data_IF_755078149639
#
_entry.id   IF_755078149639
#
_cell.length_a   1.000
_cell.length_b   1.000
_cell.length_c   1.000
_cell.angle_alpha   90.00
_cell.angle_beta   90.00
_cell.angle_gamma   90.00
#
_symmetry.space_group_name_H-M   'P 1'
#
loop_
_entity.id
_entity.type
_entity.pdbx_description
1 polymer ?
#
# COMPACT_ATOMS: atom_id res chain seq x y z
N UNK A 1 -3.31 -4.30 17.22
CA UNK A 1 -1.92 -3.17 17.23
C UNK A 1 -1.90 -3.06 15.67
N UNK A 2 -1.66 -1.56 15.18
CA UNK A 2 -1.10 -0.86 14.29
C UNK A 2 0.29 -1.90 13.67
N UNK A 3 -0.15 -2.41 12.24
CA UNK A 3 0.67 -2.93 11.12
C UNK A 3 1.92 -1.83 11.78
N UNK A 4 2.16 -0.60 11.99
CA UNK A 4 3.14 0.47 11.97
C UNK A 4 3.49 0.11 13.04
N UNK A 5 3.38 -0.29 14.62
CA UNK A 5 3.45 -0.71 15.73
C UNK A 5 4.43 -2.06 15.58
N UNK A 6 3.83 -2.96 14.86
CA UNK A 6 4.33 -4.21 14.60
C UNK A 6 5.47 -4.24 13.89
N UNK A 7 6.26 -3.39 12.63
CA UNK A 7 6.76 -2.69 12.65
C UNK A 7 8.20 -2.39 13.27
N UNK A 8 7.93 -1.40 14.24
CA UNK A 8 8.58 -0.50 14.84
C UNK A 8 9.07 -1.99 16.00
N UNK A 9 7.93 -2.87 16.55
CA UNK A 9 8.70 -3.86 17.55
C UNK A 9 9.48 -4.89 17.10
N UNK A 10 9.30 -4.69 15.54
CA UNK A 10 10.42 -5.80 15.05
C UNK A 10 11.36 -5.59 15.27
N UNK A 11 11.72 -4.07 14.56
CA UNK A 11 13.09 -3.35 14.63
C UNK A 11 14.15 -2.94 15.86
N UNK A 12 13.03 -2.84 17.06
CA UNK A 12 13.59 -3.16 18.32
C UNK A 12 14.00 -4.17 18.72
N UNK A 13 13.70 -5.44 18.14
CA UNK A 13 14.43 -6.56 18.39
C UNK A 13 16.05 -6.70 17.37
N UNK A 14 16.08 -5.88 16.48
CA UNK A 14 17.79 -5.68 16.10
C UNK A 14 18.65 -5.67 16.77
N UNK A 15 19.89 -6.19 17.09
CA UNK A 15 20.80 -5.98 17.72
C UNK A 15 21.69 -4.97 17.34
N UNK A 16 22.16 -4.54 18.81
CA UNK A 16 22.85 -3.03 18.77
C UNK A 16 24.34 -3.69 18.93
N UNK A 17 25.07 -4.29 18.54
CA UNK A 17 25.89 -5.24 17.93
C UNK A 17 27.19 -4.21 18.33
N UNK A 18 27.36 -3.31 16.79
CA UNK A 18 28.56 -2.29 16.68
C UNK A 18 27.95 -1.27 17.09
N UNK A 19 29.27 -0.23 17.68
CA UNK A 19 29.37 1.22 18.10
C UNK A 19 28.37 1.93 17.27
N UNK A 20 29.12 1.75 15.74
CA UNK A 20 29.25 2.79 14.97
C UNK A 20 27.32 2.43 14.27
N UNK A 21 26.88 1.20 14.41
CA UNK A 21 25.84 1.12 14.25
C UNK A 21 24.41 2.09 15.39
N UNK A 22 24.75 2.07 16.53
CA UNK A 22 24.33 2.43 17.56
C UNK A 22 24.55 4.23 17.32
N UNK A 23 25.17 4.34 16.72
CA UNK A 23 25.74 6.36 16.52
C UNK A 23 25.12 6.35 15.44
N UNK A 24 24.76 5.80 14.34
CA UNK A 24 24.24 6.23 13.71
C UNK A 24 22.75 6.07 14.05
N UNK A 25 22.13 4.78 14.70
CA UNK A 25 20.75 4.89 14.79
C UNK A 25 19.96 5.72 15.68
N UNK A 26 20.78 6.19 16.91
CA UNK A 26 20.65 7.34 17.29
C UNK A 26 20.31 8.72 17.14
N UNK A 27 21.51 8.72 15.61
CA UNK A 27 21.40 9.70 15.06
C UNK A 27 20.24 10.06 14.42
N UNK A 28 19.61 9.14 13.67
CA UNK A 28 18.45 8.71 13.29
C UNK A 28 17.45 9.34 13.64
N UNK A 29 17.01 8.81 15.15
CA UNK A 29 16.31 9.07 15.84
C UNK A 29 16.48 10.65 16.91
N UNK A 30 17.36 11.02 16.88
CA UNK A 30 17.08 12.37 17.01
C UNK A 30 17.24 13.26 15.86
N UNK A 31 17.40 13.18 14.45
CA UNK A 31 17.08 14.35 13.34
C UNK A 31 15.40 13.94 12.94
N UNK A 32 14.36 12.89 13.52
CA UNK A 32 13.18 12.43 13.29
C UNK A 32 12.21 12.26 14.78
N UNK A 33 12.95 12.91 15.88
CA UNK A 33 12.11 12.52 16.92
C UNK A 33 11.54 14.52 16.83
N UNK A 34 10.63 14.67 17.92
CA UNK A 34 9.51 15.32 18.32
C UNK A 34 10.37 16.48 18.62
N UNK A 35 11.46 16.92 19.11
CA UNK A 35 12.64 17.84 19.35
C UNK A 35 13.81 17.71 19.16
N UNK A 36 14.87 18.01 18.51
CA UNK A 36 16.17 18.37 18.65
C UNK A 36 16.59 19.61 18.52
N UNK A 37 16.98 20.00 19.40
CA UNK A 37 18.07 21.59 19.35
C UNK A 37 18.84 21.32 20.35
N UNK A 38 19.61 22.81 20.40
CA UNK A 38 20.78 22.94 21.73
C UNK A 38 20.21 22.97 23.06
N UNK A 39 18.93 23.29 23.31
CA UNK A 39 18.30 23.52 24.53
C UNK A 39 17.82 22.55 24.98
N UNK A 40 16.90 21.54 24.28
CA UNK A 40 16.32 20.32 24.78
C UNK A 40 15.72 19.34 23.54
N UNK A 41 15.42 17.97 23.77
CA UNK A 41 15.77 16.93 23.12
C UNK A 41 14.42 16.10 23.83
N UNK A 42 13.30 16.28 23.13
CA UNK A 42 12.40 15.36 23.33
C UNK A 42 12.06 14.17 22.17
N UNK A 43 11.38 12.99 22.85
CA UNK A 43 11.50 12.12 21.77
C UNK A 43 10.01 11.40 22.38
N UNK A 44 9.09 11.68 21.35
CA UNK A 44 7.72 10.78 21.88
C UNK A 44 7.54 9.87 21.06
N UNK A 45 6.89 8.28 21.73
CA UNK A 45 6.54 7.77 21.26
C UNK A 45 5.41 6.52 21.73
N UNK A 46 4.09 5.97 20.92
CA UNK A 46 3.31 5.18 21.40
C UNK A 46 4.01 3.85 21.45
N UNK A 47 5.20 3.42 20.73
CA UNK A 47 5.38 1.72 20.80
C UNK A 47 6.22 1.73 22.33
N UNK A 48 6.22 0.75 23.33
CA UNK A 48 6.74 0.65 24.26
C UNK A 48 8.02 -0.31 23.89
N UNK A 49 8.12 -1.00 23.20
CA UNK A 49 9.02 -1.37 22.72
C UNK A 49 10.44 -0.06 22.12
N UNK A 50 9.96 0.19 21.55
CA UNK A 50 11.19 1.59 20.79
C UNK A 50 11.67 2.32 22.74
N UNK A 51 10.55 2.73 23.07
CA UNK A 51 10.81 3.42 24.98
C UNK A 51 12.06 2.23 25.59
N UNK A 52 11.67 1.54 25.45
CA UNK A 52 12.86 0.13 26.45
C UNK A 52 13.79 -0.09 25.37
N UNK A 53 13.71 0.51 24.34
CA UNK A 53 15.40 -0.04 23.41
C UNK A 53 16.07 1.66 23.56
N UNK A 54 15.49 2.72 23.72
CA UNK A 54 16.15 3.93 23.53
C UNK A 54 17.42 4.28 24.36
N UNK A 55 17.05 3.23 26.03
CA UNK A 55 18.22 3.92 26.86
C UNK A 55 19.24 3.03 26.49
N UNK A 56 18.82 2.03 26.06
CA UNK A 56 20.14 0.80 25.65
C UNK A 56 21.01 1.48 24.16
N UNK A 57 19.94 1.79 23.39
CA UNK A 57 20.69 3.02 22.43
C UNK A 57 21.72 3.36 22.99
N UNK A 58 20.68 4.86 23.70
CA UNK A 58 21.62 5.81 23.60
C UNK A 58 23.12 5.51 24.65
N UNK A 59 23.17 4.78 25.83
CA UNK A 59 24.05 3.85 26.58
C UNK A 59 25.07 3.34 25.40
N UNK A 60 24.55 3.14 24.25
CA UNK A 60 25.65 2.05 23.75
C UNK A 60 26.57 3.05 22.48
N UNK A 61 25.72 4.42 22.25
CA UNK A 61 26.27 5.38 21.32
C UNK A 61 26.76 6.35 22.40
N UNK A 62 26.54 6.91 22.99
CA UNK A 62 27.07 7.92 24.05
C UNK A 62 28.06 7.33 24.90
N UNK A 63 28.19 5.76 25.61
CA UNK A 63 28.71 5.71 26.41
C UNK A 63 27.74 5.27 27.82
N UNK A 64 28.89 3.70 28.58
CA UNK A 64 28.19 3.77 29.82
C UNK A 64 27.60 4.35 30.69
N UNK A 65 27.85 5.37 30.68
CA UNK A 65 27.87 6.83 31.59
C UNK A 65 26.49 8.16 31.14
N UNK A 66 25.80 7.69 30.05
CA UNK A 66 24.87 8.47 29.43
C UNK A 66 23.48 7.94 30.17
N UNK A 67 23.06 8.45 30.69
CA UNK A 67 22.10 7.98 31.82
C UNK A 67 20.68 9.35 30.77
N UNK A 68 19.38 8.71 29.97
CA UNK A 68 18.49 8.62 29.77
C UNK A 68 17.31 9.39 30.81
N UNK A 69 16.84 10.36 31.07
CA UNK A 69 15.84 10.65 32.28
C UNK A 69 14.88 9.81 32.45
N UNK A 70 13.83 9.46 33.41
CA UNK A 70 13.01 8.22 33.02
C UNK A 70 11.84 9.14 32.50
N UNK A 71 10.88 8.11 31.47
CA UNK A 71 10.53 8.24 30.28
C UNK A 71 8.97 8.62 31.34
N UNK A 72 8.21 9.34 31.30
CA UNK A 72 6.88 9.80 31.60
C UNK A 72 6.01 9.12 30.54
N UNK A 73 4.95 8.75 31.23
CA UNK A 73 3.71 8.50 30.55
C UNK A 73 2.64 9.73 30.19
N UNK A 74 2.41 10.21 29.48
CA UNK A 74 1.62 11.03 28.97
C UNK A 74 0.53 11.00 27.96
N UNK A 75 -0.38 10.98 28.29
CA UNK A 75 -1.41 10.79 27.43
C UNK A 75 -1.78 9.21 26.48
N UNK A 76 -0.98 7.97 27.27
CA UNK A 76 -1.00 6.68 26.73
C UNK A 76 0.62 6.97 25.57
N UNK A 77 1.58 7.80 25.61
CA UNK A 77 2.59 7.73 24.95
C UNK A 77 3.43 7.97 25.86
N UNK A 78 5.22 7.11 25.57
CA UNK A 78 6.09 7.92 26.78
C UNK A 78 6.65 9.02 25.76
N UNK A 79 7.07 9.69 26.99
CA UNK A 79 7.79 11.08 26.81
C UNK A 79 9.08 10.98 27.37
N UNK A 80 10.17 11.04 26.46
CA UNK A 80 11.56 11.38 27.28
C UNK A 80 12.44 12.59 26.54
N UNK A 81 12.52 13.70 27.89
CA UNK A 81 12.96 14.48 27.64
C UNK A 81 14.43 14.91 28.42
N UNK A 82 14.94 15.69 27.34
CA UNK A 82 16.60 15.48 28.01
C UNK A 82 17.00 17.50 27.80
N UNK A 83 17.07 17.70 28.77
CA UNK A 83 17.34 19.38 29.09
C UNK A 83 18.48 19.50 29.79
N UNK A 84 19.54 18.86 30.51
CA UNK A 84 20.76 18.42 31.00
C UNK A 84 21.69 18.44 29.26
N UNK A 85 22.58 19.98 29.75
CA UNK A 85 23.70 20.50 29.09
C UNK A 85 24.65 19.60 28.64
N UNK A 86 25.18 18.95 29.14
CA UNK A 86 26.42 17.98 29.45
C UNK A 86 25.85 17.08 28.49
N UNK A 87 24.65 16.38 29.03
CA UNK A 87 24.35 15.41 28.04
C UNK A 87 24.02 15.80 26.49
N UNK A 88 23.34 17.02 25.93
CA UNK A 88 23.21 17.58 25.33
C UNK A 88 24.52 18.04 24.59
N UNK A 89 25.83 18.71 24.74
CA UNK A 89 26.66 18.59 24.26
C UNK A 89 27.52 17.09 23.85
N UNK A 90 27.43 16.08 25.36
CA UNK A 90 27.97 14.73 24.53
C UNK A 90 27.02 14.24 23.07
N UNK A 91 25.83 14.41 22.85
CA UNK A 91 24.90 14.07 21.74
C UNK A 91 25.35 14.70 20.77
N UNK A 92 25.32 16.08 20.73
CA UNK A 92 26.36 17.06 19.15
C UNK A 92 27.70 16.61 19.19
N UNK A 93 28.39 16.72 20.37
CA UNK A 93 30.01 16.12 20.12
C UNK A 93 30.17 14.87 19.26
N UNK A 94 29.20 13.64 19.94
CA UNK A 94 28.93 12.54 18.75
C UNK A 94 28.90 12.38 17.25
N UNK A 95 27.94 13.80 16.83
CA UNK A 95 27.80 13.65 15.73
C UNK A 95 28.57 14.65 14.78
N UNK A 96 30.15 15.28 15.20
CA UNK A 96 30.54 16.34 14.96
C UNK A 96 30.51 18.13 14.90
N UNK A 97 28.81 17.82 15.46
CA UNK A 97 28.19 18.91 15.28
C UNK A 97 28.89 20.12 17.27
N UNK A 98 29.04 21.71 16.75
CA UNK A 98 29.44 22.50 17.95
C UNK A 98 28.13 23.19 18.39
N UNK A 99 27.31 23.29 19.32
CA UNK A 99 25.86 23.65 20.06
C UNK A 99 26.13 25.58 19.81
N UNK A 100 27.48 25.89 19.84
CA UNK A 100 27.52 27.23 19.45
C UNK A 100 26.77 27.97 18.39
N UNK A 101 27.47 26.92 17.31
CA UNK A 101 27.19 27.36 15.89
C UNK A 101 26.73 26.54 14.69
N UNK A 102 25.40 25.72 15.46
CA UNK A 102 24.57 24.80 15.05
C UNK A 102 23.32 25.74 14.58
N UNK A 103 23.08 26.45 13.58
CA UNK A 103 22.51 27.07 13.05
C UNK A 103 20.83 26.04 12.68
N UNK A 104 20.59 25.41 11.75
CA UNK A 104 20.10 24.21 11.27
C UNK A 104 20.94 22.21 11.42
N UNK A 105 20.47 22.08 11.26
CA UNK A 105 20.18 20.11 11.27
C UNK A 105 20.92 19.92 9.97
N UNK A 106 22.01 19.24 9.81
CA UNK A 106 22.09 18.17 8.38
C UNK A 106 22.69 17.27 8.93
N UNK A 107 22.56 15.87 7.90
CA UNK A 107 23.33 15.06 7.65
C UNK A 107 24.57 14.87 7.81
N UNK A 108 25.28 14.12 8.54
CA UNK A 108 26.92 14.01 8.53
C UNK A 108 26.90 12.73 8.24
N UNK A 109 27.68 12.68 6.63
CA UNK A 109 27.96 11.62 6.26
C UNK A 109 29.21 10.89 6.39
N UNK A 110 30.01 11.72 7.46
CA UNK A 110 30.98 10.95 8.50
C UNK A 110 30.32 9.75 9.41
N UNK A 111 29.11 10.06 10.23
CA UNK A 111 28.60 8.75 10.76
C UNK A 111 27.94 7.89 10.27
N UNK A 112 27.66 8.17 8.82
CA UNK A 112 27.04 6.95 7.48
C UNK A 112 28.07 6.53 6.64
N UNK A 113 29.36 6.36 6.80
CA UNK A 113 30.24 5.92 6.07
C UNK A 113 29.96 4.86 5.84
N UNK A 114 29.64 3.36 6.53
CA UNK A 114 29.26 1.98 5.62
C UNK A 114 27.58 1.96 6.01
N UNK A 115 27.45 0.88 4.97
CA UNK A 115 25.93 0.45 4.65
C UNK A 115 25.36 -0.08 5.70
N UNK A 116 26.14 -0.66 6.77
CA UNK A 116 25.36 -1.11 8.31
C UNK A 116 24.70 0.29 9.14
N UNK A 117 25.58 1.19 8.95
CA UNK A 117 25.49 2.78 9.44
C UNK A 117 24.25 3.65 8.83
N UNK A 118 24.23 3.53 7.46
CA UNK A 118 23.23 3.86 6.68
C UNK A 118 21.73 3.41 6.99
N UNK A 119 21.74 1.83 7.13
CA UNK A 119 20.82 0.90 7.24
C UNK A 119 20.16 1.11 8.63
N UNK A 120 20.83 1.60 9.57
CA UNK A 120 20.55 1.99 11.25
C UNK A 120 20.10 3.37 11.53
N UNK A 121 20.95 4.38 10.36
CA UNK A 121 20.13 5.55 10.62
C UNK A 121 18.63 5.17 9.96
N UNK A 122 18.42 5.07 9.01
CA UNK A 122 17.15 4.97 8.79
C UNK A 122 16.17 4.32 9.42
N UNK A 123 16.64 3.07 10.37
CA UNK A 123 15.75 2.38 10.96
C UNK A 123 15.97 3.68 12.32
N UNK A 124 16.47 3.97 12.73
CA UNK A 124 16.29 5.20 13.45
C UNK A 124 15.40 6.24 13.42
N UNK A 125 15.58 6.76 12.21
CA UNK A 125 14.67 7.86 11.15
C UNK A 125 12.93 7.06 11.57
N UNK A 126 12.83 6.00 11.42
CA UNK A 126 11.73 5.48 11.15
C UNK A 126 11.36 4.83 12.62
N UNK A 127 11.90 4.31 13.16
CA UNK A 127 11.51 4.30 14.89
C UNK A 127 11.12 5.61 15.34
N UNK A 128 11.69 6.97 15.49
CA UNK A 128 11.11 7.88 15.60
C UNK A 128 9.94 8.73 15.12
N UNK A 129 10.04 8.95 13.49
CA UNK A 129 9.22 9.71 12.62
C UNK A 129 8.47 8.87 11.03
N UNK A 130 9.08 7.62 11.35
CA UNK A 130 8.27 6.77 10.25
C UNK A 130 6.71 6.13 10.56
N UNK A 131 6.31 6.15 9.81
CA UNK A 131 4.95 5.30 9.52
C UNK A 131 4.87 4.17 8.34
N UNK A 132 3.66 3.38 8.49
CA UNK A 132 3.83 2.71 7.32
C UNK A 132 2.01 2.47 7.41
N UNK A 133 1.18 2.28 6.45
CA UNK A 133 -0.19 2.06 6.56
C UNK A 133 -0.10 0.32 6.31
N UNK A 134 -1.34 -0.60 7.09
CA UNK A 134 -2.04 -1.53 7.10
C UNK A 134 -1.83 -1.95 5.14
N UNK A 135 -1.16 -2.98 4.84
CA UNK A 135 -0.57 -3.65 3.89
C UNK A 135 -2.08 -4.09 2.88
N UNK A 136 -3.12 -4.49 4.01
CA UNK A 136 -4.72 -4.65 3.31
C UNK A 136 -5.43 -3.56 2.93
N UNK A 137 -5.00 -2.10 3.31
CA UNK A 137 -5.78 -1.43 2.62
C UNK A 137 -5.16 -0.56 1.28
N UNK A 138 -3.89 0.04 2.02
CA UNK A 138 -2.62 0.58 0.90
C UNK A 138 -1.47 0.46 1.12
N UNK A 139 -0.22 0.86 -0.13
CA UNK A 139 0.77 0.37 -0.02
C UNK A 139 1.17 2.22 0.26
N UNK A 140 1.30 2.75 1.67
CA UNK A 140 2.33 3.83 1.80
C UNK A 140 3.47 3.92 3.23
N UNK A 141 4.05 4.45 2.81
CA UNK A 141 5.39 4.71 4.01
C UNK A 141 5.94 5.80 3.80
N UNK A 142 5.98 6.30 5.21
CA UNK A 142 6.62 8.06 5.19
C UNK A 142 7.42 8.01 6.33
N UNK A 143 8.42 8.76 6.35
CA UNK A 143 9.68 9.13 7.29
C UNK A 143 8.75 10.93 7.38
N UNK A 144 8.75 11.28 8.52
CA UNK A 144 8.43 12.80 9.24
C UNK A 144 9.59 13.19 9.90
N UNK A 145 10.07 14.28 9.33
CA UNK A 145 11.10 15.21 10.24
C UNK A 145 10.74 16.96 10.61
N UNK A 146 11.11 17.40 10.74
CA UNK A 146 10.43 18.98 11.32
C UNK A 146 11.86 19.80 10.23
N UNK A 147 12.92 19.05 10.15
CA UNK A 147 14.26 19.70 9.51
C UNK A 147 14.25 19.59 7.77
N UNK A 148 13.65 20.65 7.17
CA UNK A 148 13.95 20.29 6.22
C UNK A 148 15.10 20.29 5.64
N UNK A 149 16.23 20.80 5.75
CA UNK A 149 17.84 19.89 5.17
C UNK A 149 17.93 18.45 5.56
N UNK A 150 17.79 18.17 6.07
CA UNK A 150 17.81 16.79 6.68
C UNK A 150 16.92 16.35 5.77
N UNK A 151 15.77 16.08 5.58
CA UNK A 151 14.48 15.68 4.78
C UNK A 151 15.23 15.69 2.88
N UNK A 152 15.83 16.86 2.89
CA UNK A 152 16.44 16.77 1.66
C UNK A 152 17.82 15.93 1.52
N UNK A 153 18.91 15.84 2.39
CA UNK A 153 19.74 14.81 2.12
C UNK A 153 19.33 13.48 2.88
N UNK A 154 18.41 13.12 3.43
CA UNK A 154 17.67 12.09 3.52
C UNK A 154 17.12 11.09 2.10
N UNK A 155 16.43 12.45 1.57
CA UNK A 155 15.81 11.89 -0.06
C UNK A 155 17.37 11.63 -0.88
N UNK A 156 18.67 12.23 -0.98
CA UNK A 156 19.68 11.90 -1.58
C UNK A 156 20.49 10.58 -1.22
N UNK A 157 20.30 10.22 0.36
CA UNK A 157 21.02 9.55 0.46
C UNK A 157 19.78 7.87 0.22
N UNK A 158 18.47 7.73 0.33
CA UNK A 158 17.77 6.90 -0.20
C UNK A 158 17.81 6.66 -1.66
N UNK A 159 18.17 8.09 -2.51
CA UNK A 159 18.57 7.58 -4.20
C UNK A 159 19.41 6.95 -4.19
N UNK A 160 20.78 7.40 -3.58
CA UNK A 160 22.00 6.48 -3.51
C UNK A 160 22.13 4.99 -3.27
N UNK A 161 21.31 4.69 -2.31
CA UNK A 161 20.22 3.39 -1.70
C UNK A 161 19.57 2.50 -2.78
N UNK A 162 19.25 3.11 -3.76
CA UNK A 162 17.95 2.56 -4.81
C UNK A 162 16.87 2.94 -4.75
N UNK A 163 16.34 3.80 -3.54
CA UNK A 163 14.78 4.23 -2.80
C UNK A 163 14.49 5.38 -3.76
N UNK A 164 13.48 5.33 -5.00
CA UNK A 164 12.73 6.50 -5.45
C UNK A 164 12.04 7.33 -4.15
N UNK A 165 12.20 7.83 -3.08
CA UNK A 165 11.36 8.79 -2.52
C UNK A 165 10.93 10.14 -2.42
N UNK A 166 9.28 10.04 -2.88
CA UNK A 166 8.92 11.21 -2.58
C UNK A 166 9.43 12.53 -2.01
N UNK A 167 9.46 13.94 -1.98
CA UNK A 167 8.78 14.95 -0.88
C UNK A 167 7.64 15.44 -0.81
N UNK A 168 6.77 16.18 0.10
CA UNK A 168 5.91 16.57 0.43
C UNK A 168 6.29 17.60 1.71
N UNK A 169 5.55 19.41 1.58
CA UNK A 169 5.90 19.70 3.00
C UNK A 169 4.34 19.95 3.64
N UNK A 170 3.91 19.36 4.79
CA UNK A 170 3.10 19.02 5.69
C UNK A 170 3.15 19.88 6.75
N UNK A 171 2.75 21.39 6.33
CA UNK A 171 2.73 22.28 7.34
C UNK A 171 4.30 22.69 7.86
N UNK A 172 4.78 22.18 9.15
CA UNK A 172 5.49 22.76 9.60
C UNK A 172 6.66 22.01 9.10
N UNK A 173 6.40 20.32 8.90
CA UNK A 173 7.24 19.31 8.92
C UNK A 173 6.93 19.08 7.15
N UNK A 174 8.41 18.38 6.74
CA UNK A 174 8.70 17.72 5.79
C UNK A 174 8.39 16.15 5.88
N UNK A 175 7.92 15.42 4.65
CA UNK A 175 7.39 13.99 4.63
C UNK A 175 8.35 13.18 3.67
N UNK A 176 9.00 12.61 3.72
CA UNK A 176 9.41 11.87 2.45
C UNK A 176 8.73 10.44 2.50
N UNK A 177 8.17 9.81 1.09
CA UNK A 177 6.97 8.48 1.36
C UNK A 177 7.40 7.75 0.41
N UNK A 178 7.00 6.47 0.06
CA UNK A 178 6.73 5.92 -0.87
C UNK A 178 5.29 5.02 -0.94
N UNK A 179 4.70 4.93 -2.30
CA UNK A 179 3.58 4.32 -2.58
C UNK A 179 3.65 3.18 -3.53
N UNK A 180 4.92 2.52 -3.84
CA UNK A 180 5.05 1.38 -4.57
C UNK A 180 5.26 0.02 -2.91
N UNK A 181 4.53 -0.86 -3.45
CA UNK A 181 4.70 -1.59 -2.42
C UNK A 181 6.47 -2.24 -2.25
N UNK A 182 7.05 -2.80 -3.73
CA UNK A 182 8.42 -3.33 -3.90
C UNK A 182 9.34 -2.36 -3.02
N UNK A 183 9.18 -1.08 -3.77
CA UNK A 183 9.98 0.02 -2.78
C UNK A 183 10.19 -0.21 -0.74
N UNK A 184 9.13 -0.51 -1.00
CA UNK A 184 8.11 -0.57 0.58
C UNK A 184 9.10 -1.61 1.58
N UNK A 185 8.78 -2.95 0.46
CA UNK A 185 9.30 -4.39 0.85
C UNK A 185 10.82 -4.01 0.80
N UNK A 186 11.66 -3.26 0.10
CA UNK A 186 13.25 -3.48 0.33
C UNK A 186 13.52 -2.64 1.25
N UNK A 187 12.77 -1.55 1.56
CA UNK A 187 13.12 -0.53 2.63
C UNK A 187 13.01 -0.87 3.96
N UNK A 188 11.69 -1.97 4.37
CA UNK A 188 11.50 -2.72 5.53
C UNK A 188 12.65 -3.52 5.68
N UNK A 189 12.97 -4.62 4.71
CA UNK A 189 14.25 -5.64 4.75
C UNK A 189 15.32 -4.81 4.68
N UNK A 190 15.99 -3.57 4.50
CA UNK A 190 17.05 -3.03 4.15
C UNK A 190 17.50 -2.28 5.89
N UNK A 191 16.12 -1.99 6.79
CA UNK A 191 16.34 -1.38 7.54
C UNK A 191 16.26 -2.28 9.21
N UNK A 192 16.26 -3.63 8.69
CA UNK A 192 16.13 -4.67 9.70
C UNK A 192 14.52 -5.26 10.22
N UNK A 193 13.38 -4.98 9.00
CA UNK A 193 12.22 -5.59 9.46
C UNK A 193 11.63 -6.86 8.24
N UNK A 194 12.36 -7.80 7.57
CA UNK A 194 12.20 -9.14 6.84
C UNK A 194 10.98 -9.24 7.15
N UNK A 195 10.20 -9.44 8.31
CA UNK A 195 8.88 -10.16 8.72
C UNK A 195 8.34 -9.30 8.08
N UNK A 196 7.82 -7.60 8.41
CA UNK A 196 6.92 -6.92 7.73
C UNK A 196 7.21 -6.87 6.61
N UNK A 197 7.89 -7.02 6.03
CA UNK A 197 8.28 -7.17 4.28
C UNK A 197 7.29 -8.36 3.73
N UNK A 198 7.89 -9.57 3.82
CA UNK A 198 6.97 -10.76 3.99
C UNK A 198 5.45 -10.28 4.32
N UNK A 199 4.91 -10.09 4.85
CA UNK A 199 3.55 -9.67 5.01
C UNK A 199 2.92 -8.85 3.80
N UNK A 200 3.60 -7.52 3.63
CA UNK A 200 3.33 -6.52 2.42
C UNK A 200 3.30 -7.57 1.24
N UNK A 201 4.37 -8.44 0.91
CA UNK A 201 4.46 -9.55 -0.17
C UNK A 201 3.16 -10.31 -0.36
N UNK A 202 2.70 -11.10 0.90
CA UNK A 202 1.57 -11.78 1.17
C UNK A 202 0.46 -11.16 0.97
N UNK A 203 0.06 -9.93 1.14
CA UNK A 203 -1.14 -8.98 1.20
C UNK A 203 -0.97 -8.40 -0.76
N UNK A 204 -0.08 -8.46 -0.99
CA UNK A 204 -0.38 -8.02 -2.47
C UNK A 204 -0.12 -9.36 -3.40
N UNK A 205 0.14 -10.69 -3.42
CA UNK A 205 -0.56 -11.71 -3.54
C UNK A 205 -1.96 -11.96 -3.43
N UNK A 206 -2.47 -11.74 -2.24
CA UNK A 206 -4.09 -12.07 -1.79
C UNK A 206 -4.95 -10.79 -2.65
N UNK A 207 -4.01 -9.77 -2.99
CA UNK A 207 -4.89 -8.69 -3.53
C UNK A 207 -5.33 -9.33 -5.02
N UNK A 208 -4.19 -9.80 -5.82
CA UNK A 208 -3.94 -9.86 -6.68
C UNK A 208 -5.03 -11.24 -7.42
N UNK A 209 -5.23 -12.24 -6.19
CA UNK A 209 -5.66 -13.44 -6.68
C UNK A 209 -7.16 -12.85 -6.44
N UNK A 210 -7.60 -12.23 -5.42
CA UNK A 210 -9.09 -11.49 -5.46
C UNK A 210 -9.38 -10.65 -6.75
N UNK A 211 -8.68 -9.90 -6.85
CA UNK A 211 -8.72 -8.86 -8.15
C UNK A 211 -8.68 -9.74 -9.64
N UNK A 212 -8.22 -10.83 -9.74
CA UNK A 212 -8.40 -11.83 -10.67
C UNK A 212 -10.02 -12.60 -10.90
N UNK A 213 -9.93 -13.20 -9.53
CA UNK A 213 -11.87 -13.74 -9.37
C UNK A 213 -12.42 -12.76 -9.75
N UNK A 214 -13.03 -11.52 -9.33
CA UNK A 214 -13.47 -9.95 -9.52
C UNK A 214 -14.17 -9.39 -10.65
N UNK A 215 -13.01 -10.02 -11.48
CA UNK A 215 -12.70 -9.46 -12.68
C UNK A 215 -13.24 -10.88 -13.97
N UNK A 216 -12.87 -11.79 -13.16
CA UNK A 216 -13.84 -13.21 -13.89
C UNK A 216 -15.40 -13.07 -13.67
N UNK A 217 -15.64 -13.29 -12.52
CA UNK A 217 -16.53 -13.14 -11.98
C UNK A 217 -17.98 -11.60 -13.00
N UNK A 218 -17.35 -10.27 -12.74
CA UNK A 218 -17.62 -9.52 -13.57
C UNK A 218 -17.98 -9.68 -14.62
N UNK A 219 -16.64 -10.34 -15.58
CA UNK A 219 -17.08 -10.71 -17.07
C UNK A 219 -18.08 -11.90 -17.08
N UNK A 220 -18.29 -12.76 -16.24
CA UNK A 220 -19.30 -13.88 -16.79
C UNK A 220 -20.69 -13.22 -16.07
N UNK A 221 -20.94 -12.39 -15.57
CA UNK A 221 -21.57 -11.46 -15.01
C UNK A 221 -22.60 -10.95 -15.97
N UNK A 222 -21.77 -10.14 -16.75
CA UNK A 222 -22.10 -8.89 -17.69
C UNK A 222 -22.09 -10.08 -19.05
N UNK A 223 -21.54 -11.04 -19.22
CA UNK A 223 -22.43 -12.26 -20.19
C UNK A 223 -23.52 -12.44 -20.17
N UNK A 224 -23.99 -12.86 -19.07
CA UNK A 224 -25.56 -13.75 -18.56
C UNK A 224 -26.24 -12.40 -18.93
N UNK A 225 -25.82 -11.42 -18.58
CA UNK A 225 -26.85 -10.42 -18.60
C UNK A 225 -27.41 -10.32 -20.27
N UNK A 226 -25.78 -10.01 -20.89
CA UNK A 226 -26.59 -9.47 -22.44
C UNK A 226 -26.80 -11.13 -23.01
N UNK A 227 -26.67 -12.23 -22.70
CA UNK A 227 -27.51 -13.27 -23.25
C UNK A 227 -29.08 -12.97 -22.65
N UNK A 228 -29.27 -12.95 -21.22
CA UNK A 228 -30.29 -12.26 -20.56
C UNK A 228 -31.49 -11.31 -21.56
N UNK A 229 -30.86 -10.18 -21.37
CA UNK A 229 -31.33 -9.39 -22.56
C UNK A 229 -32.09 -9.41 -23.81
N UNK A 230 -30.54 -10.06 -24.42
CA UNK A 230 -30.87 -10.59 -26.19
C UNK A 230 -32.00 -11.51 -26.34
N UNK A 231 -32.10 -12.30 -25.25
CA UNK A 231 -33.12 -13.14 -25.49
C UNK A 231 -34.73 -12.52 -24.72
N UNK A 232 -34.55 -11.67 -24.35
CA UNK A 232 -35.90 -11.13 -23.83
C UNK A 232 -36.25 -10.47 -25.39
N UNK A 233 -35.50 -9.44 -25.33
CA UNK A 233 -35.69 -8.72 -26.73
C UNK A 233 -36.22 -9.62 -28.08
N UNK A 234 -35.65 -10.60 -28.33
CA UNK A 234 -36.19 -11.68 -29.04
C UNK A 234 -37.78 -12.44 -28.87
N UNK A 235 -37.65 -12.51 -27.60
CA UNK A 235 -39.27 -12.89 -27.21
C UNK A 235 -40.12 -11.72 -27.47
N UNK A 236 -40.22 -11.05 -27.09
CA UNK A 236 -40.65 -9.68 -27.46
C UNK A 236 -40.95 -9.29 -28.49
N UNK A 237 -40.27 -9.27 -29.25
CA UNK A 237 -39.95 -8.91 -31.13
C UNK A 237 -41.32 -10.16 -31.47
N UNK A 238 -41.01 -11.53 -31.27
CA UNK A 238 -41.69 -12.37 -31.82
C UNK A 238 -43.38 -12.67 -31.34
N UNK A 239 -43.58 -12.05 -29.70
CA UNK A 239 -44.81 -11.63 -29.24
C UNK A 239 -45.14 -10.82 -30.05
N UNK A 240 -44.87 -9.98 -30.21
CA UNK A 240 -45.13 -8.64 -31.48
C UNK A 240 -45.55 -9.08 -32.61
N UNK A 241 -44.83 -9.93 -33.20
CA UNK A 241 -45.07 -10.61 -34.76
C UNK A 241 -46.32 -11.71 -34.58
N UNK A 242 -46.22 -12.18 -33.57
CA UNK A 242 -47.69 -12.98 -33.12
C UNK A 242 -48.92 -12.27 -33.41
N UNK A 243 -48.90 -11.51 -32.26
CA UNK A 243 -50.05 -10.61 -31.82
C UNK A 243 -51.03 -9.66 -33.07
N UNK A 244 -49.81 -8.78 -34.01
CA UNK A 244 -49.88 -8.19 -34.79
C UNK A 244 -50.22 -8.83 -36.27
N UNK A 245 -49.82 -9.59 -36.28
CA UNK A 245 -49.61 -10.29 -38.01
C UNK A 245 -50.05 -12.31 -37.94
N UNK A 246 -49.67 -12.83 -36.72
CA UNK A 246 -50.03 -14.46 -36.84
C UNK A 246 -48.32 -14.68 -37.10
N UNK A 247 -47.65 -16.04 -36.58
CA UNK A 247 -46.78 -16.47 -36.76
C UNK A 247 -46.97 -17.02 -38.12
N UNK A 248 -47.71 -17.46 -38.84
CA UNK A 248 -47.79 -18.09 -39.99
C UNK A 248 -47.57 -17.01 -41.02
N UNK A 249 -47.19 -16.02 -41.24
CA UNK A 249 -46.53 -14.83 -42.13
C UNK A 249 -45.57 -15.00 -41.99
N UNK A 250 -44.73 -15.61 -41.21
CA UNK A 250 -43.00 -16.24 -41.14
C UNK A 250 -42.69 -17.22 -41.97
N UNK A 251 -41.81 -17.10 -42.64
CA UNK A 251 -41.16 -18.15 -43.70
C UNK A 251 -41.08 -19.63 -42.54
N UNK A 252 -41.10 -20.79 -42.69
CA UNK A 252 -40.91 -21.69 -42.21
C UNK A 252 -39.95 -22.02 -40.91
N UNK A 253 -38.42 -21.42 -41.58
CA UNK A 253 -37.43 -21.86 -40.87
C UNK A 253 -37.34 -20.28 -39.57
N UNK A 254 -37.87 -19.14 -39.79
CA UNK A 254 -38.13 -18.34 -39.05
C UNK A 254 -39.37 -18.68 -37.89
N UNK A 255 -40.29 -19.27 -38.71
CA UNK A 255 -41.52 -19.61 -37.48
C UNK A 255 -41.07 -20.69 -36.72
N UNK A 256 -39.92 -21.30 -36.64
CA UNK A 256 -39.73 -22.83 -36.31
C UNK A 256 -38.78 -22.07 -35.44
N UNK A 257 -38.21 -21.37 -35.25
CA UNK A 257 -36.55 -20.31 -34.83
C UNK A 257 -37.78 -19.50 -33.59
N UNK A 258 -38.62 -18.96 -33.89
CA UNK A 258 -39.43 -18.25 -32.89
C UNK A 258 -40.35 -18.94 -31.85
N UNK A 259 -40.82 -20.12 -32.48
CA UNK A 259 -41.80 -21.02 -31.63
C UNK A 259 -40.50 -21.77 -30.29
N UNK A 260 -39.60 -22.04 -31.04
CA UNK A 260 -38.24 -22.43 -29.97
C UNK A 260 -37.72 -21.80 -29.21
N UNK A 261 -37.52 -20.12 -29.79
CA UNK A 261 -37.30 -19.34 -28.46
C UNK A 261 -38.38 -19.37 -27.43
N UNK A 262 -39.78 -18.98 -28.11
CA UNK A 262 -40.89 -19.35 -26.93
C UNK A 262 -40.71 -20.19 -25.87
N UNK A 263 -40.77 -21.34 -26.28
CA UNK A 263 -40.57 -22.90 -25.40
C UNK A 263 -39.69 -22.83 -24.77
N UNK A 264 -38.27 -22.27 -24.86
CA UNK A 264 -36.85 -21.91 -24.23
C UNK A 264 -36.68 -20.56 -24.16
N UNK A 265 -37.27 -20.17 -23.14
CA UNK A 265 -36.63 -18.63 -22.90
C UNK A 265 -35.33 -18.28 -22.01
N UNK A 266 -34.89 -19.10 -21.57
CA UNK A 266 -33.81 -19.32 -20.72
C UNK A 266 -32.61 -19.43 -21.31
N UNK A 267 -33.09 -20.81 -22.45
CA UNK A 267 -31.80 -21.51 -23.07
C UNK A 267 -30.88 -20.64 -23.96
N UNK A 268 -29.41 -21.20 -24.16
CA UNK A 268 -28.53 -20.00 -24.73
C UNK A 268 -28.38 -20.15 -25.83
N UNK A 269 -27.99 -19.31 -27.13
CA UNK A 269 -28.57 -19.75 -28.65
C UNK A 269 -27.69 -21.07 -28.63
N UNK A 270 -26.62 -21.47 -27.90
CA UNK A 270 -25.94 -23.30 -28.04
C UNK A 270 -27.05 -24.09 -28.11
N UNK A 271 -27.69 -23.63 -26.47
CA UNK A 271 -28.01 -24.96 -26.24
C UNK A 271 -29.69 -24.88 -27.36
N UNK A 272 -30.19 -23.69 -27.63
CA UNK A 272 -31.33 -23.52 -29.06
C UNK A 272 -31.10 -24.14 -30.16
N UNK A 273 -29.73 -23.71 -31.23
CA UNK A 273 -29.60 -24.57 -31.92
C UNK A 273 -29.22 -25.98 -31.93
N UNK A 274 -28.74 -26.45 -30.60
CA UNK A 274 -28.69 -28.36 -30.19
C UNK A 274 -30.06 -28.77 -30.36
N UNK A 275 -31.42 -27.85 -29.62
CA UNK A 275 -32.49 -28.30 -29.67
C UNK A 275 -33.38 -27.89 -31.24
N UNK A 276 -33.46 -27.39 -31.99
CA UNK A 276 -33.53 -27.08 -33.50
C UNK A 276 -33.81 -28.87 -34.10
N UNK A 277 -34.75 -28.50 -35.15
CA UNK A 277 -34.70 -29.83 -35.73
C UNK A 277 -35.17 -29.59 -37.65
N UNK A 278 -34.05 -29.93 -38.10
CA UNK A 278 -32.50 -30.69 -38.24
C UNK A 278 -32.04 -29.47 -37.49
N UNK A 279 -31.01 -30.21 -36.64
CA UNK A 279 -30.19 -29.45 -35.69
C UNK A 279 -29.27 -28.37 -36.68
N UNK A 280 -28.93 -26.98 -36.27
CA UNK A 280 -28.50 -25.73 -37.10
C UNK A 280 -27.51 -25.48 -36.34
N UNK A 281 -26.42 -24.46 -36.90
CA UNK A 281 -25.27 -23.80 -36.27
C UNK A 281 -26.00 -22.87 -35.14
N UNK A 282 -25.28 -22.37 -34.39
CA UNK A 282 -24.96 -20.96 -33.80
C UNK A 282 -25.36 -20.14 -34.23
N UNK A 283 -24.62 -19.68 -35.38
CA UNK A 283 -24.70 -18.57 -36.52
C UNK A 283 -26.03 -18.71 -37.13
N UNK A 284 -26.21 -20.08 -37.41
CA UNK A 284 -27.88 -19.96 -38.13
C UNK A 284 -28.40 -19.32 -37.45
N UNK A 285 -28.88 -19.72 -35.73
CA UNK A 285 -29.84 -19.41 -35.47
C UNK A 285 -29.81 -18.50 -35.22
N UNK A 286 -28.87 -17.94 -34.88
CA UNK A 286 -29.02 -16.45 -34.13
C UNK A 286 -28.85 -14.99 -35.63
N UNK A 287 -28.91 -15.79 -36.58
CA UNK A 287 -29.22 -15.08 -38.29
C UNK A 287 -30.46 -14.80 -37.98
N UNK A 288 -31.03 -16.17 -37.40
CA UNK A 288 -32.55 -16.26 -37.63
C UNK A 288 -33.76 -15.36 -37.36
N UNK A 289 -33.06 -15.48 -35.64
CA UNK A 289 -33.48 -14.97 -34.71
C UNK A 289 -33.29 -13.08 -34.67
N UNK A 290 -32.27 -12.97 -35.04
CA UNK A 290 -32.19 -11.86 -35.65
C UNK A 290 -32.82 -10.61 -36.48
N UNK A 291 -33.32 -11.48 -37.38
CA UNK A 291 -34.44 -11.22 -38.51
C UNK A 291 -35.77 -11.22 -38.03
N UNK A 292 -35.89 -11.46 -36.84
CA UNK A 292 -37.52 -12.02 -35.98
C UNK A 292 -37.09 -10.25 -35.21
N UNK A 293 -36.47 -10.02 -34.89
CA UNK A 293 -36.71 -8.90 -34.19
C UNK A 293 -35.99 -7.51 -35.16
N UNK A 294 -35.72 -7.51 -36.39
CA UNK A 294 -35.40 -6.59 -37.36
C UNK A 294 -37.20 -7.24 -38.21
N UNK A 295 -38.07 -7.43 -37.89
CA UNK A 295 -39.03 -8.00 -38.73
C UNK A 295 -40.12 -6.75 -39.01
N UNK A 296 -40.07 -6.01 -40.19
CA UNK A 296 -41.45 -5.18 -40.47
C UNK A 296 -41.75 -5.91 -41.94
N UNK A 297 -43.07 -5.47 -41.64
CA UNK A 297 -43.78 -5.87 -42.71
C UNK A 297 -43.94 -4.58 -44.08
N UNK A 298 -43.36 -4.88 -45.13
CA UNK A 298 -43.52 -3.61 -46.13
C UNK A 298 -45.03 -4.16 -46.33
N UNK A 299 -45.71 -2.87 -46.51
CA UNK A 299 -46.82 -2.34 -46.94
C UNK A 299 -46.78 -2.78 -48.02
#
# INVERSE_FOLDING_TARGET
MSFATEVKNELCRVPLSRHCCAVAEAYGVLLYCHTFTTREIRIVTACDAFAERLPKLFRRAFGAHFVLPVTEKAGGRHVLTITDRAAIETVFAAFGADLSRTVAHHINLGVLESDCCRASFLRGAFLAGGSVTDPSKNYHLELITAHASVSREAAALLTELGFAARSIDRGANTVLYFKKSEAIEDFLTKIGAPCAAMDIMSAKVEKSMNNSINRKVNCDTANADKVVAAAQEQIDAIRRIERDYGLDVLPEKLQSAALLRIANPEASLADLAMLSYPPVTKSCLNYRLKKLTEFHMDD
#
